data_IF_294348104290
#
_entry.id   IF_294348104290
#
_cell.length_a   1.000
_cell.length_b   1.000
_cell.length_c   1.000
_cell.angle_alpha   90.00
_cell.angle_beta   90.00
_cell.angle_gamma   90.00
#
_symmetry.space_group_name_H-M   'P 1'
#
loop_
_entity.id
_entity.type
_entity.pdbx_description
1 polymer ?
#
# COMPACT_ATOMS: atom_id res chain seq x y z
N UNK A 1 15.04 12.85 -13.59
CA UNK A 1 16.23 12.65 -12.54
C UNK A 1 15.69 12.70 -11.37
N UNK A 2 15.76 10.92 -11.04
CA UNK A 2 14.93 10.31 -9.72
C UNK A 2 15.97 10.72 -8.80
N UNK A 3 15.34 11.50 -7.93
CA UNK A 3 16.39 11.71 -6.27
C UNK A 3 15.95 10.96 -5.45
N UNK A 4 17.26 10.66 -5.37
CA UNK A 4 17.33 9.31 -4.17
C UNK A 4 18.25 10.13 -3.10
N UNK A 5 17.71 10.27 -1.55
CA UNK A 5 18.11 10.74 -0.41
C UNK A 5 18.85 9.27 0.52
N UNK A 6 19.54 9.47 0.94
CA UNK A 6 20.52 8.64 1.91
C UNK A 6 20.22 8.85 3.03
N UNK A 7 19.20 8.60 4.40
CA UNK A 7 19.23 8.17 5.35
C UNK A 7 19.37 7.61 6.58
N UNK A 8 20.19 8.13 7.47
CA UNK A 8 21.09 6.82 8.18
C UNK A 8 19.77 6.88 9.36
N UNK A 9 19.27 5.87 9.75
CA UNK A 9 18.68 5.56 10.90
C UNK A 9 19.37 4.66 11.68
N UNK A 10 18.88 4.58 13.07
CA UNK A 10 19.00 3.68 14.13
C UNK A 10 18.32 2.88 14.60
N UNK A 11 18.54 1.56 14.59
CA UNK A 11 17.52 0.75 16.01
C UNK A 11 17.39 1.03 17.00
N UNK A 12 16.53 1.61 17.59
CA UNK A 12 16.18 2.12 19.42
C UNK A 12 16.56 0.46 19.95
N UNK A 13 16.96 0.72 21.43
CA UNK A 13 16.63 0.01 22.11
C UNK A 13 16.03 -1.03 22.39
N UNK A 14 14.62 -0.83 21.87
CA UNK A 14 13.54 -1.37 21.86
C UNK A 14 13.30 -2.48 20.30
N UNK A 15 14.10 -2.24 19.47
CA UNK A 15 14.51 -3.09 18.50
C UNK A 15 13.64 -1.97 17.27
N UNK A 16 13.66 -1.39 17.47
CA UNK A 16 12.34 0.02 16.49
C UNK A 16 13.08 0.46 15.90
N UNK A 17 12.87 0.44 14.73
CA UNK A 17 13.52 1.74 13.56
C UNK A 17 12.81 2.86 13.46
N UNK A 18 13.78 3.83 14.10
CA UNK A 18 13.22 5.32 14.55
C UNK A 18 13.08 6.59 12.89
N UNK A 19 11.89 6.11 12.54
CA UNK A 19 12.01 7.11 11.14
C UNK A 19 12.41 8.66 11.55
N UNK A 20 12.93 9.03 10.57
CA UNK A 20 13.23 10.77 11.28
C UNK A 20 11.80 11.42 10.18
N UNK A 21 11.76 12.76 10.72
CA UNK A 21 10.45 13.81 10.33
C UNK A 21 10.38 13.38 8.81
N UNK A 22 11.86 13.49 8.30
CA UNK A 22 11.84 13.38 6.80
C UNK A 22 11.11 11.95 6.13
N UNK A 23 11.38 11.14 7.04
CA UNK A 23 10.69 9.68 5.96
C UNK A 23 9.45 9.70 6.41
N UNK A 24 8.74 10.39 7.53
CA UNK A 24 7.33 10.39 8.31
C UNK A 24 6.49 11.52 7.30
N UNK A 25 7.01 12.05 7.13
CA UNK A 25 6.56 13.43 6.03
C UNK A 25 6.10 12.54 4.83
N UNK A 26 6.56 11.48 4.04
CA UNK A 26 6.19 10.66 3.14
C UNK A 26 5.12 9.20 3.12
N UNK A 27 4.95 9.15 4.77
CA UNK A 27 4.50 8.02 5.09
C UNK A 27 2.96 8.80 5.48
N UNK A 28 1.77 8.21 4.50
CA UNK A 28 0.24 8.76 4.55
C UNK A 28 -0.23 7.25 5.91
N UNK A 29 -0.97 8.13 6.72
CA UNK A 29 -1.67 7.05 7.44
C UNK A 29 -2.55 5.97 6.42
N UNK A 30 -2.60 4.80 6.72
CA UNK A 30 -2.91 3.86 5.39
C UNK A 30 -2.13 3.12 4.58
N UNK A 31 -1.24 3.95 4.12
CA UNK A 31 0.22 3.39 3.53
C UNK A 31 0.06 1.64 3.48
N UNK A 32 0.39 1.04 2.82
CA UNK A 32 0.52 -0.65 3.15
C UNK A 32 2.36 -0.59 2.96
N UNK A 33 2.75 -1.32 3.05
CA UNK A 33 4.53 -1.34 2.72
C UNK A 33 4.85 -3.26 3.11
N UNK A 34 5.36 -3.88 1.91
CA UNK A 34 5.97 -4.65 2.07
C UNK A 34 7.30 -4.73 2.56
N UNK A 35 7.12 -6.34 3.51
CA UNK A 35 9.02 -5.82 4.39
C UNK A 35 9.36 -7.21 3.62
N UNK A 36 10.73 -7.04 2.61
CA UNK A 36 11.18 -8.13 2.92
C UNK A 36 12.61 -8.46 3.32
N UNK A 37 12.78 -9.48 4.18
CA UNK A 37 14.09 -9.46 5.33
C UNK A 37 14.89 -10.54 4.21
N UNK A 38 16.22 -10.35 4.57
CA UNK A 38 17.21 -11.02 3.57
C UNK A 38 18.86 -11.18 4.75
N UNK A 39 19.46 -11.90 4.41
CA UNK A 39 20.78 -12.12 4.75
C UNK A 39 21.19 -10.48 5.11
N UNK A 40 21.43 -9.91 4.30
CA UNK A 40 22.09 -8.79 4.08
C UNK A 40 21.17 -7.47 4.89
N UNK A 41 19.45 -7.24 4.48
CA UNK A 41 18.88 -6.12 4.43
C UNK A 41 17.56 -6.18 4.78
N UNK A 42 16.86 -5.35 5.01
CA UNK A 42 15.48 -5.35 5.49
C UNK A 42 15.11 -4.35 4.18
N UNK A 43 14.16 -4.54 3.12
CA UNK A 43 13.46 -3.72 2.24
C UNK A 43 12.10 -3.70 2.98
N UNK A 44 11.81 -2.23 2.66
CA UNK A 44 10.76 -1.88 2.81
C UNK A 44 9.92 -1.46 1.41
N UNK A 45 8.72 -2.23 0.83
CA UNK A 45 8.56 -1.72 -0.48
C UNK A 45 7.57 -0.74 -0.70
N UNK A 46 6.89 0.35 -0.71
CA UNK A 46 5.49 0.84 -0.58
C UNK A 46 4.70 -0.28 -1.24
N UNK A 47 3.27 -0.43 -1.16
CA UNK A 47 2.20 -1.28 -1.71
C UNK A 47 1.45 -0.70 -2.59
N UNK A 48 1.85 -0.13 -3.50
CA UNK A 48 0.69 0.61 -4.82
C UNK A 48 -0.05 -0.72 -4.86
N UNK A 49 -1.01 -0.32 -4.04
CA UNK A 49 -2.81 -1.50 -4.20
C UNK A 49 -2.42 -0.77 -5.68
N UNK A 50 -3.04 -1.75 -6.73
CA UNK A 50 -3.44 -1.10 -8.01
C UNK A 50 -4.99 0.01 -7.61
N UNK A 51 -4.76 1.10 -8.09
CA UNK A 51 -6.26 1.84 -7.66
C UNK A 51 -7.05 0.91 -8.13
N UNK A 52 -7.89 0.31 -7.58
CA UNK A 52 -9.57 -0.21 -7.44
C UNK A 52 -10.17 1.00 -7.98
N UNK A 53 -10.33 1.42 -9.17
CA UNK A 53 -10.88 2.45 -9.51
C UNK A 53 -12.45 2.26 -9.27
N UNK A 54 -12.85 3.01 -7.85
CA UNK A 54 -14.37 2.05 -8.02
C UNK A 54 -15.07 2.95 -8.45
N UNK A 55 -14.70 3.79 -9.05
CA UNK A 55 -16.00 4.10 -10.32
C UNK A 55 -15.49 3.43 -11.37
N UNK A 56 -14.38 2.62 -11.87
CA UNK A 56 -14.57 1.68 -13.02
C UNK A 56 -14.80 0.23 -12.80
N UNK A 57 -14.97 -0.11 -11.23
CA UNK A 57 -15.40 -1.20 -10.46
C UNK A 57 -16.89 -0.66 -10.86
N UNK A 58 -17.56 0.13 -9.40
CA UNK A 58 -19.03 0.08 -10.35
C UNK A 58 -19.48 0.31 -11.67
N UNK A 59 -18.63 1.10 -12.41
CA UNK A 59 -19.34 1.25 -13.86
C UNK A 59 -19.35 -0.13 -14.55
N UNK A 60 -18.43 -1.26 -14.86
CA UNK A 60 -18.28 -2.77 -14.87
C UNK A 60 -19.40 -3.01 -14.07
N UNK A 61 -19.66 -3.23 -13.12
CA UNK A 61 -20.98 -3.33 -11.97
C UNK A 61 -22.39 -3.19 -13.52
N UNK A 62 -22.36 -2.16 -13.06
CA UNK A 62 -23.77 -1.78 -13.67
C UNK A 62 -23.77 -2.01 -15.41
N UNK A 63 -22.94 -2.12 -16.00
CA UNK A 63 -22.40 -2.84 -17.60
C UNK A 63 -22.59 -4.39 -17.30
N UNK A 64 -22.66 -4.84 -16.57
CA UNK A 64 -23.10 -6.45 -16.04
C UNK A 64 -24.76 -6.17 -16.24
N UNK A 65 -25.32 -6.94 -17.19
CA UNK A 65 -26.62 -7.29 -17.09
C UNK A 65 -26.76 -8.37 -15.89
N UNK A 66 -27.96 -8.09 -15.51
CA UNK A 66 -28.29 -9.07 -14.00
C UNK A 66 -28.45 -10.23 -14.34
N UNK A 67 -27.61 -11.03 -14.02
CA UNK A 67 -27.83 -12.81 -13.98
C UNK A 67 -29.15 -13.18 -14.07
N UNK A 68 -30.00 -13.68 -14.90
CA UNK A 68 -31.10 -14.24 -15.36
C UNK A 68 -31.55 -15.21 -13.67
N UNK A 69 -30.53 -15.65 -13.30
CA UNK A 69 -30.77 -16.89 -12.13
C UNK A 69 -30.13 -16.07 -10.73
N UNK A 70 -30.32 -14.18 -10.89
CA UNK A 70 -30.30 -13.75 -9.47
C UNK A 70 -31.56 -13.82 -8.34
N UNK A 71 -30.90 -14.86 -7.53
CA UNK A 71 -32.68 -14.92 -6.55
C UNK A 71 -32.98 -13.49 -6.07
N UNK A 72 -34.11 -13.15 -6.63
CA UNK A 72 -34.41 -11.91 -6.12
C UNK A 72 -35.45 -12.68 -4.56
N UNK A 73 -34.53 -11.81 -3.22
CA UNK A 73 -35.57 -12.00 -2.13
C UNK A 73 -36.82 -11.98 -2.49
N UNK A 74 -37.60 -12.55 -2.59
CA UNK A 74 -38.72 -12.75 -1.72
C UNK A 74 -39.34 -12.20 -0.78
#
# INVERSE_FOLDING_TARGET
METHTDIRVKVTAEGQLELPAEIKAKLSPGDEYMVTITEAEIVLKKIRKPTVNLDEFLQRLDELEPDPNQLSLE
#
